data_IF_476950587359
#
_entry.id   IF_476950587359
#
_cell.length_a   1.000
_cell.length_b   1.000
_cell.length_c   1.000
_cell.angle_alpha   90.00
_cell.angle_beta   90.00
_cell.angle_gamma   90.00
#
_symmetry.space_group_name_H-M   'P 1'
#
loop_
_entity.id
_entity.type
_entity.pdbx_description
1 polymer ?
#
# COMPACT_ATOMS: atom_id res chain seq x y z
N UNK A 1 9.58 18.32 -12.07
CA UNK A 1 8.79 18.60 -10.75
C UNK A 1 8.65 17.01 -10.54
N UNK A 2 9.51 16.55 -8.78
CA UNK A 2 9.16 15.25 -8.48
C UNK A 2 7.89 15.29 -7.84
N UNK A 3 6.71 14.75 -8.23
CA UNK A 3 5.55 14.42 -8.04
C UNK A 3 5.73 12.92 -6.71
N UNK A 4 6.34 13.39 -5.66
CA UNK A 4 5.98 13.12 -4.24
C UNK A 4 4.23 13.01 -3.80
N UNK A 5 3.53 11.88 -3.61
CA UNK A 5 2.86 11.66 -3.36
C UNK A 5 2.70 11.89 -1.95
N UNK A 6 1.81 13.11 -2.08
CA UNK A 6 1.21 13.43 -0.76
C UNK A 6 -0.07 12.98 -0.11
N UNK A 7 0.15 11.66 0.38
CA UNK A 7 -0.81 10.88 0.66
C UNK A 7 -1.47 11.76 2.63
N UNK A 8 -2.54 12.33 1.54
CA UNK A 8 -3.37 12.69 2.76
C UNK A 8 -4.62 11.76 3.41
N UNK A 9 -4.71 11.49 4.77
CA UNK A 9 -5.41 10.41 5.44
C UNK A 9 -6.45 9.68 4.52
N UNK A 10 -6.03 8.62 5.11
CA UNK A 10 -5.57 7.68 5.94
C UNK A 10 -4.28 7.15 6.34
N UNK A 11 -3.55 7.92 5.31
CA UNK A 11 -2.40 7.29 5.51
C UNK A 11 -1.07 7.72 6.38
N UNK A 12 -2.01 8.53 7.21
CA UNK A 12 -0.92 9.36 8.08
C UNK A 12 -1.21 8.02 9.34
N UNK A 13 -1.73 7.28 9.54
CA UNK A 13 -1.71 6.12 10.40
C UNK A 13 -0.78 5.32 9.88
N UNK A 14 0.10 5.40 8.91
CA UNK A 14 1.37 4.47 8.25
C UNK A 14 2.51 5.09 8.83
N UNK A 15 2.02 6.36 8.75
CA UNK A 15 3.14 7.06 8.90
C UNK A 15 3.62 7.71 10.47
N UNK A 16 2.53 7.40 11.63
CA UNK A 16 2.47 7.89 12.97
C UNK A 16 3.92 7.18 13.64
N UNK A 17 4.48 7.97 14.32
CA UNK A 17 5.55 7.50 15.09
C UNK A 17 5.56 6.73 16.08
N UNK A 18 6.48 5.93 16.43
CA UNK A 18 6.99 4.70 17.73
C UNK A 18 7.85 4.93 18.09
N UNK A 19 8.09 4.96 19.35
CA UNK A 19 9.38 4.79 19.76
C UNK A 19 10.08 3.30 19.50
N UNK A 20 9.05 2.01 19.22
CA UNK A 20 9.36 0.45 19.34
C UNK A 20 9.18 0.68 17.57
N UNK A 21 11.05 0.25 17.35
CA UNK A 21 11.32 -0.36 15.76
C UNK A 21 10.54 -1.31 15.09
N UNK A 22 9.98 -2.32 15.83
CA UNK A 22 9.62 -3.53 15.22
C UNK A 22 8.13 -2.94 14.54
N UNK A 23 7.68 -2.08 15.60
CA UNK A 23 6.06 -1.79 14.87
C UNK A 23 6.42 -0.77 13.51
N UNK A 24 7.58 0.23 13.59
CA UNK A 24 7.94 0.91 12.61
C UNK A 24 8.02 -0.03 11.25
N UNK A 25 9.06 -0.65 11.68
CA UNK A 25 9.55 -2.39 10.87
C UNK A 25 8.40 -2.64 9.91
N UNK A 26 7.13 -3.07 10.81
CA UNK A 26 5.68 -3.66 9.97
C UNK A 26 5.15 -3.07 9.43
N UNK A 27 4.84 -1.38 9.70
CA UNK A 27 3.73 -0.06 9.32
C UNK A 27 4.97 -0.05 7.89
N UNK A 28 5.98 0.06 7.47
CA UNK A 28 7.12 0.20 6.37
C UNK A 28 6.48 -1.04 5.62
N UNK A 29 6.84 -2.38 5.70
CA UNK A 29 6.78 -3.53 5.39
C UNK A 29 5.45 -3.24 4.68
N UNK A 30 3.95 -2.85 5.26
CA UNK A 30 2.62 -2.48 5.07
C UNK A 30 2.95 -1.49 3.79
N UNK A 31 3.06 -0.49 3.97
CA UNK A 31 3.61 0.60 2.95
C UNK A 31 3.89 0.35 1.51
N UNK A 32 4.85 -0.28 1.83
CA UNK A 32 5.82 -0.55 0.44
C UNK A 32 4.96 -1.82 -0.15
N UNK A 33 3.96 -2.41 -0.01
CA UNK A 33 3.28 -3.34 -0.32
C UNK A 33 1.72 -3.10 -1.09
N UNK A 34 1.60 -1.98 -0.02
CA UNK A 34 0.54 -0.77 -0.75
C UNK A 34 0.90 0.12 -2.00
N UNK A 35 2.18 0.23 -2.30
CA UNK A 35 2.99 1.28 -3.31
C UNK A 35 2.92 0.05 -4.10
N UNK A 36 3.19 -1.37 -3.88
CA UNK A 36 3.83 -2.06 -5.17
C UNK A 36 1.95 -3.11 -5.69
N UNK A 37 1.40 -3.03 -4.67
CA UNK A 37 0.20 -3.52 -5.32
C UNK A 37 -1.15 -2.01 -6.30
N UNK A 38 -0.43 -0.86 -5.74
CA UNK A 38 -0.89 -0.26 -6.48
C UNK A 38 -0.30 0.23 -7.82
N UNK A 39 0.83 -0.14 -7.90
CA UNK A 39 1.94 0.31 -9.06
C UNK A 39 0.65 -0.44 -10.87
N UNK A 40 1.10 0.62 -11.37
CA UNK A 40 0.67 0.81 -12.85
C UNK A 40 1.86 0.97 -13.83
N UNK A 41 2.96 0.42 -14.00
CA UNK A 41 3.76 0.19 -15.08
C UNK A 41 3.63 -0.62 -15.80
N UNK A 42 3.84 -0.75 -16.80
CA UNK A 42 3.63 -1.61 -18.26
C UNK A 42 4.98 -2.68 -18.10
N UNK A 43 6.33 -2.26 -17.28
CA UNK A 43 7.46 -2.89 -17.31
C UNK A 43 7.09 -4.82 -16.02
N UNK A 44 7.51 -5.71 -17.13
CA UNK A 44 6.86 -7.13 -15.83
C UNK A 44 7.79 -7.18 -15.27
N UNK A 45 8.92 -7.03 -14.84
CA UNK A 45 9.29 -6.38 -12.72
C UNK A 45 8.24 -6.17 -12.02
N UNK A 46 7.86 -5.11 -12.40
CA UNK A 46 6.77 -4.43 -11.97
C UNK A 46 5.29 -4.93 -11.56
N UNK A 47 5.09 -5.55 -12.58
CA UNK A 47 4.09 -6.77 -12.38
C UNK A 47 3.53 -7.52 -11.71
N UNK A 48 5.11 -8.38 -11.55
CA UNK A 48 5.04 -9.32 -10.79
C UNK A 48 5.09 -9.10 -9.48
N UNK A 49 5.46 -7.87 -8.35
CA UNK A 49 5.44 -6.98 -7.54
C UNK A 49 4.09 -6.92 -7.32
N UNK A 50 3.79 -5.54 -8.04
CA UNK A 50 1.97 -5.86 -8.39
C UNK A 50 1.06 -6.71 -7.94
N UNK A 51 1.05 -8.08 -8.42
CA UNK A 51 0.45 -9.22 -8.67
C UNK A 51 0.65 -9.51 -7.30
N UNK A 52 2.30 -10.24 -6.76
CA UNK A 52 2.52 -10.60 -5.72
C UNK A 52 2.06 -9.64 -4.25
N UNK A 53 2.39 -8.33 -4.22
CA UNK A 53 1.41 -7.46 -3.53
C UNK A 53 0.05 -7.56 -3.10
N UNK A 54 -0.73 -7.98 -4.33
CA UNK A 54 -2.15 -8.34 -4.26
C UNK A 54 -2.41 -9.12 -3.51
N UNK A 55 -1.91 -10.10 -3.94
CA UNK A 55 -2.29 -11.42 -3.33
C UNK A 55 -2.24 -11.46 -1.50
N UNK A 56 -1.19 -11.04 -1.22
CA UNK A 56 -0.50 -11.00 0.06
C UNK A 56 -1.38 -10.23 0.76
N UNK A 57 -1.83 -9.11 0.68
CA UNK A 57 -3.04 -8.14 0.76
C UNK A 57 -4.68 -8.49 0.98
N UNK A 58 -4.85 -9.11 -0.33
CA UNK A 58 -6.50 -9.50 -0.53
C UNK A 58 -6.51 -11.00 -0.09
N UNK A 59 -5.42 -11.76 -0.61
CA UNK A 59 -5.82 -13.02 0.19
C UNK A 59 -6.04 -13.08 1.56
N UNK A 60 -5.93 -11.56 2.50
CA UNK A 60 -6.45 -12.07 4.22
C UNK A 60 -5.85 -13.08 4.91
N UNK A 61 -4.72 -13.72 4.61
CA UNK A 61 -3.83 -14.78 5.39
C UNK A 61 -3.54 -14.06 6.68
N UNK A 62 -3.29 -15.70 7.45
CA UNK A 62 -3.18 -15.47 9.04
C UNK A 62 -1.74 -14.38 8.90
N UNK A 63 -0.84 -14.73 8.18
CA UNK A 63 0.09 -13.75 8.02
C UNK A 63 -0.13 -12.45 7.88
N UNK A 64 -0.58 -12.34 6.94
CA UNK A 64 -0.91 -10.59 6.59
C UNK A 64 -1.72 -9.94 7.73
N UNK A 65 -2.59 -10.93 8.60
CA UNK A 65 -3.39 -10.45 9.99
C UNK A 65 -2.45 -10.21 10.69
N UNK A 66 -1.50 -11.24 10.85
CA UNK A 66 -0.48 -10.82 11.86
C UNK A 66 0.62 -9.62 12.36
N UNK A 67 1.01 -9.70 11.05
CA UNK A 67 1.73 -8.28 9.94
C UNK A 67 1.01 -7.23 10.34
N UNK A 68 -0.52 -7.00 10.50
CA UNK A 68 -1.22 -5.76 10.79
C UNK A 68 -1.16 -5.49 11.97
N UNK A 69 -1.78 -6.41 12.79
CA UNK A 69 -1.93 -6.15 14.21
C UNK A 69 -0.33 -6.38 14.87
N UNK A 70 0.89 -6.70 14.53
CA UNK A 70 1.99 -6.50 15.10
C UNK A 70 2.21 -4.69 14.96
N UNK A 71 1.42 -4.28 13.60
CA UNK A 71 1.98 -3.26 13.47
C UNK A 71 1.13 -2.20 13.95
N UNK A 72 0.31 -2.21 14.86
CA UNK A 72 -1.14 -1.57 15.31
C UNK A 72 -2.08 -1.40 14.27
N UNK A 73 -2.27 -2.17 13.42
CA UNK A 73 -3.55 -1.83 12.20
C UNK A 73 -4.54 -2.77 12.19
N UNK A 74 -5.55 -2.50 11.85
CA UNK A 74 -6.59 -3.69 11.69
C UNK A 74 -6.74 -3.84 10.14
N UNK A 75 -6.21 -5.29 9.56
CA UNK A 75 -6.32 -5.89 8.40
C UNK A 75 -7.39 -5.23 7.62
N UNK A 76 -8.22 -4.95 7.64
CA UNK A 76 -9.69 -4.16 7.27
C UNK A 76 -9.47 -2.89 6.95
N UNK A 77 -8.62 -2.35 7.52
CA UNK A 77 -8.32 -0.78 7.72
C UNK A 77 -7.33 -0.54 6.56
N UNK A 78 -6.29 -1.47 6.77
CA UNK A 78 -5.18 -2.09 5.41
C UNK A 78 -5.75 -1.91 4.31
N UNK A 79 -6.51 -3.46 4.21
CA UNK A 79 -7.45 -3.64 2.73
C UNK A 79 -8.14 -2.41 2.37
N UNK A 80 -8.95 -1.60 3.21
CA UNK A 80 -9.68 -0.32 2.75
C UNK A 80 -8.53 0.68 1.78
N UNK A 81 -7.27 1.35 2.82
CA UNK A 81 -6.20 1.98 1.64
C UNK A 81 -5.60 1.46 0.33
N UNK A 82 -5.37 -0.17 0.71
CA UNK A 82 -4.93 -0.38 -0.70
C UNK A 82 -5.83 -0.10 -1.76
N UNK A 83 -7.31 -0.89 -1.67
CA UNK A 83 -8.12 -0.55 -2.45
C UNK A 83 -8.35 0.83 -2.93
N UNK A 84 -7.88 1.94 -1.96
CA UNK A 84 -8.44 3.53 -2.22
C UNK A 84 -7.19 4.18 -2.79
N UNK A 85 -6.25 3.63 -2.87
CA UNK A 85 -4.63 3.73 -3.52
C UNK A 85 -4.44 3.64 -4.92
N UNK A 86 -5.06 1.59 -5.35
CA UNK A 86 -5.06 1.42 -6.54
C UNK A 86 -6.12 2.15 -7.63
N UNK A 87 -7.37 2.65 -6.88
CA UNK A 87 -8.44 3.43 -7.52
C UNK A 87 -8.01 4.73 -7.89
N UNK A 88 -7.01 5.32 -6.84
CA UNK A 88 -6.45 6.69 -7.08
C UNK A 88 -5.66 6.64 -8.21
N UNK A 89 -4.43 5.26 -8.25
CA UNK A 89 -3.67 5.56 -9.34
C UNK A 89 -4.40 4.98 -10.55
N UNK A 90 -5.09 3.97 -11.03
CA UNK A 90 -5.93 4.11 -11.72
C UNK A 90 -6.61 5.24 -12.82
N UNK A 91 -7.21 5.74 -11.46
CA UNK A 91 -7.73 7.36 -12.17
C UNK A 91 -6.68 8.24 -12.88
N UNK A 92 -5.45 8.28 -11.82
CA UNK A 92 -4.23 9.20 -12.67
C UNK A 92 -4.16 8.92 -13.90
N UNK A 93 -3.64 7.45 -14.38
CA UNK A 93 -3.47 6.79 -15.59
C UNK A 93 -4.26 7.43 -16.73
N UNK A 94 -6.10 7.37 -16.51
CA UNK A 94 -7.02 7.83 -17.49
C UNK A 94 -6.71 9.08 -17.79
N UNK A 95 -6.54 10.14 -16.54
CA UNK A 95 -6.47 11.27 -16.56
C UNK A 95 -4.97 11.48 -17.93
N UNK A 96 -3.93 11.11 -17.81
CA UNK A 96 -2.78 10.87 -18.53
C UNK A 96 -2.95 10.51 -19.52
N UNK A 97 -3.73 9.95 -20.44
CA UNK A 97 -4.21 9.02 -21.32
C UNK A 97 -5.68 10.24 -22.50
N UNK A 98 -5.92 11.04 -21.53
CA UNK A 98 -7.27 11.84 -21.88
C UNK A 98 -6.45 13.59 -22.59
N UNK A 99 -4.93 13.53 -22.20
CA UNK A 99 -4.20 14.61 -22.35
C UNK A 99 -3.24 14.71 -23.84
#
# INVERSE_FOLDING_TARGET
MNYVIKFQAPFERLKTFSDNPDILLRRAIILQAIIDASNISAASEAKKYEHEARIWIFSNSNYFQRICYEARLEPDFVIKIAKEVIKLNKKKLNLRIKI
#
